data_IF_551558939221
#
_entry.id   IF_551558939221
#
_cell.length_a   1.000
_cell.length_b   1.000
_cell.length_c   1.000
_cell.angle_alpha   90.00
_cell.angle_beta   90.00
_cell.angle_gamma   90.00
#
_symmetry.space_group_name_H-M   'P 1'
#
loop_
_entity.id
_entity.type
_entity.pdbx_description
1 polymer ?
#
# COMPACT_ATOMS: atom_id res chain seq x y z
N UNK A 1 30.48 -23.78 6.60
CA UNK A 1 29.44 -23.64 5.38
C UNK A 1 30.32 -22.29 4.48
N UNK A 2 30.72 -22.81 3.28
CA UNK A 2 31.54 -21.74 2.67
C UNK A 2 30.40 -20.69 2.19
N UNK A 3 30.53 -19.35 1.68
CA UNK A 3 30.12 -18.10 1.42
C UNK A 3 29.26 -18.54 -0.04
N UNK A 4 29.02 -19.81 -0.21
CA UNK A 4 28.12 -20.11 -1.42
C UNK A 4 26.91 -20.50 -1.46
N UNK A 5 26.53 -20.94 -0.34
CA UNK A 5 25.36 -21.46 0.32
C UNK A 5 23.94 -20.40 0.69
N UNK A 6 24.57 -19.45 0.32
CA UNK A 6 23.38 -18.32 0.77
C UNK A 6 22.79 -17.94 0.10
N UNK A 7 21.91 -18.01 -0.43
CA UNK A 7 21.45 -17.87 -1.75
C UNK A 7 20.80 -15.75 -1.67
N UNK A 8 20.39 -15.67 -0.33
CA UNK A 8 19.65 -14.11 -0.39
C UNK A 8 20.79 -13.21 0.14
N UNK A 9 21.02 -12.22 -0.60
CA UNK A 9 22.23 -11.03 0.05
C UNK A 9 21.85 -9.89 0.02
N UNK A 10 21.41 -9.16 0.97
CA UNK A 10 21.20 -7.59 0.66
C UNK A 10 22.27 -6.71 1.95
N UNK A 11 22.96 -5.97 0.77
CA UNK A 11 23.62 -4.82 1.08
C UNK A 11 22.90 -3.43 1.68
N UNK A 12 23.27 -2.93 2.93
CA UNK A 12 23.05 -1.73 3.57
C UNK A 12 24.11 -0.94 3.68
N UNK A 13 24.00 0.16 4.08
CA UNK A 13 24.88 1.15 4.50
C UNK A 13 24.34 1.57 5.96
N UNK A 14 25.10 1.67 7.13
CA UNK A 14 24.63 1.84 8.80
C UNK A 14 23.28 3.37 8.47
N UNK A 15 23.75 4.34 8.12
CA UNK A 15 23.06 5.51 7.56
C UNK A 15 21.41 5.07 6.76
N UNK A 16 21.61 4.48 6.54
CA UNK A 16 20.23 4.04 5.80
C UNK A 16 19.71 3.12 6.52
N UNK A 17 20.13 2.94 7.41
CA UNK A 17 19.04 2.21 8.73
C UNK A 17 18.74 2.29 9.62
N UNK A 18 19.21 3.37 10.12
CA UNK A 18 19.16 4.79 11.17
C UNK A 18 18.11 5.58 10.36
N UNK A 19 18.12 5.51 9.39
CA UNK A 19 16.86 6.93 9.02
C UNK A 19 15.89 5.99 7.94
N UNK A 20 15.74 4.64 7.89
CA UNK A 20 14.79 3.75 7.75
C UNK A 20 13.39 3.43 8.23
N UNK A 21 13.58 2.94 9.51
CA UNK A 21 12.32 2.44 10.88
C UNK A 21 12.56 2.61 11.68
N UNK A 22 13.59 3.22 13.22
CA UNK A 22 13.70 2.93 14.01
C UNK A 22 13.20 4.72 15.08
N UNK A 23 13.51 5.64 13.90
CA UNK A 23 13.30 6.69 14.65
C UNK A 23 11.91 7.64 13.74
N UNK A 24 11.67 7.13 12.41
CA UNK A 24 10.30 7.66 11.49
C UNK A 24 9.29 6.76 11.79
N UNK A 25 8.43 7.08 12.95
CA UNK A 25 7.12 7.24 12.78
C UNK A 25 6.48 5.67 12.80
N UNK A 26 6.39 5.03 14.02
CA UNK A 26 5.32 3.77 14.39
C UNK A 26 4.19 3.67 13.94
N UNK A 27 3.54 3.96 12.96
CA UNK A 27 2.51 4.03 12.20
C UNK A 27 2.46 2.67 11.39
N UNK A 28 1.71 1.46 11.77
CA UNK A 28 1.14 0.11 10.94
C UNK A 28 0.75 0.52 10.33
N UNK A 29 -0.35 1.35 9.72
CA UNK A 29 -1.58 1.97 8.75
C UNK A 29 -0.60 2.74 7.15
N UNK A 30 0.45 3.59 7.86
CA UNK A 30 1.53 4.01 7.16
C UNK A 30 2.36 3.00 6.10
N UNK A 31 3.12 2.06 6.70
CA UNK A 31 3.57 0.74 6.42
C UNK A 31 2.68 -0.10 5.52
N UNK A 32 1.69 -0.51 5.78
CA UNK A 32 0.60 -1.18 4.96
C UNK A 32 0.40 -0.80 4.23
N UNK A 33 -0.01 0.23 4.00
CA UNK A 33 0.02 0.62 2.98
C UNK A 33 1.28 1.41 1.85
N UNK A 34 2.42 1.33 2.01
CA UNK A 34 3.33 0.79 1.13
C UNK A 34 3.55 -0.36 0.63
N UNK A 35 3.16 -1.64 1.48
CA UNK A 35 2.56 -2.69 0.99
C UNK A 35 2.01 -2.95 0.10
N UNK A 36 0.68 -2.45 0.51
CA UNK A 36 -0.48 -2.37 -0.50
C UNK A 36 0.28 -1.81 -2.10
N UNK A 37 0.79 -0.51 -1.98
CA UNK A 37 1.45 0.01 -3.06
C UNK A 37 2.79 -0.76 -3.82
N UNK A 38 3.08 -1.81 -3.03
CA UNK A 38 4.02 -2.64 -3.81
C UNK A 38 3.39 -3.81 -4.55
N UNK A 39 2.42 -3.99 -3.80
CA UNK A 39 1.22 -5.29 -4.49
C UNK A 39 0.69 -4.67 -5.96
N UNK A 40 0.16 -3.39 -5.85
CA UNK A 40 -0.38 -2.92 -7.22
C UNK A 40 0.87 -2.73 -8.28
N UNK A 41 2.06 -2.41 -7.81
CA UNK A 41 3.16 -1.86 -8.59
C UNK A 41 3.39 -3.72 -9.35
N UNK A 42 3.19 -4.68 -8.67
CA UNK A 42 3.41 -5.83 -8.52
C UNK A 42 2.09 -6.31 -9.78
N UNK A 43 1.36 -5.53 -10.17
CA UNK A 43 0.03 -6.37 -10.88
C UNK A 43 -0.79 -7.08 -10.40
N UNK A 44 -1.26 -6.93 -8.84
CA UNK A 44 -2.12 -7.79 -8.21
C UNK A 44 -3.32 -7.70 -8.36
N UNK A 45 -4.41 -8.87 -8.54
CA UNK A 45 -5.78 -7.97 -8.81
C UNK A 45 -6.09 -8.17 -6.85
N UNK A 46 -5.80 -9.14 -6.20
CA UNK A 46 -6.30 -9.31 -4.53
C UNK A 46 -5.25 -8.68 -3.82
N UNK A 47 -5.39 -8.05 -2.60
CA UNK A 47 -4.27 -8.15 -1.38
C UNK A 47 -5.55 -8.07 -0.51
N UNK A 48 -4.70 -9.04 0.59
CA UNK A 48 -5.27 -10.00 1.64
C UNK A 48 -4.39 -9.16 2.74
N UNK A 49 -5.01 -8.34 4.40
CA UNK A 49 -4.16 -8.23 4.94
C UNK A 49 -5.11 -9.33 5.87
N UNK A 50 -4.76 -9.71 7.06
CA UNK A 50 -4.50 -10.44 8.03
C UNK A 50 -4.17 -10.18 9.46
N UNK A 51 -4.90 -9.54 10.52
CA UNK A 51 -4.30 -9.51 11.83
C UNK A 51 -4.67 -10.74 12.49
N UNK A 52 -3.32 -11.40 13.39
CA UNK A 52 -3.55 -12.31 14.42
C UNK A 52 -3.35 -11.65 15.32
N UNK A 53 -4.60 -11.76 16.65
CA UNK A 53 -4.50 -11.35 17.90
C UNK A 53 -3.93 -12.43 19.28
N UNK A 54 -3.74 -13.53 18.50
CA UNK A 54 -3.92 -15.01 19.59
C UNK A 54 -1.95 -15.29 19.23
N UNK A 55 -1.64 -14.62 18.12
CA UNK A 55 -0.18 -14.75 18.16
C UNK A 55 0.17 -13.58 17.55
N UNK A 56 0.61 -12.17 17.70
CA UNK A 56 0.46 -11.10 17.52
C UNK A 56 1.15 -11.00 16.28
N UNK A 57 0.49 -10.82 14.90
CA UNK A 57 1.09 -11.54 14.00
C UNK A 57 0.45 -10.53 12.77
N UNK A 58 1.28 -9.71 11.54
CA UNK A 58 0.38 -9.44 10.59
C UNK A 58 0.39 -10.21 9.51
N UNK A 59 -0.14 -10.59 8.55
CA UNK A 59 0.45 -10.98 7.53
C UNK A 59 -0.20 -9.98 6.37
N UNK A 60 0.24 -10.25 5.13
CA UNK A 60 -0.43 -9.06 3.96
C UNK A 60 0.19 -10.65 2.86
N UNK A 61 -0.98 -10.63 1.77
CA UNK A 61 -0.74 -11.29 0.69
C UNK A 61 -1.75 -10.72 -0.51
N UNK A 62 -0.64 -10.98 -1.66
CA UNK A 62 -1.00 -9.74 -2.69
C UNK A 62 -0.91 -11.68 -3.92
N UNK A 63 -2.01 -11.46 -4.77
CA UNK A 63 -1.64 -12.36 -6.15
C UNK A 63 -1.05 -11.61 -7.02
N UNK A 64 -0.07 -10.69 -7.03
CA UNK A 64 0.49 -10.41 -8.48
C UNK A 64 1.64 -11.42 -8.75
N UNK A 65 2.43 -10.42 -9.55
CA UNK A 65 3.65 -11.11 -9.92
C UNK A 65 5.18 -12.46 -9.39
N UNK A 66 4.74 -12.15 -8.32
CA UNK A 66 5.90 -12.63 -7.42
C UNK A 66 7.54 -12.16 -8.10
N UNK A 67 8.37 -12.79 -6.94
CA UNK A 67 9.48 -12.35 -7.29
C UNK A 67 10.64 -13.68 -7.55
N UNK A 68 11.36 -13.77 -8.71
CA UNK A 68 12.97 -15.00 -9.02
C UNK A 68 13.60 -14.56 -7.80
N UNK A 69 14.55 -15.72 -7.86
CA UNK A 69 16.12 -15.34 -6.93
C UNK A 69 16.70 -13.69 -7.66
N UNK A 70 16.48 -13.69 -8.44
CA UNK A 70 17.15 -12.66 -9.14
C UNK A 70 16.35 -11.48 -8.65
N UNK A 71 15.03 -11.19 -9.20
CA UNK A 71 14.17 -9.88 -8.31
C UNK A 71 14.44 -9.86 -6.97
N UNK A 72 14.53 -11.01 -6.26
CA UNK A 72 14.92 -10.94 -4.41
C UNK A 72 15.82 -10.08 -4.71
N UNK A 73 17.02 -10.54 -5.15
CA UNK A 73 18.54 -9.89 -4.71
C UNK A 73 18.16 -8.61 -5.22
N UNK A 74 17.88 -8.22 -6.68
CA UNK A 74 18.61 -6.98 -7.43
C UNK A 74 17.31 -5.81 -7.10
N UNK A 75 16.40 -6.01 -6.76
CA UNK A 75 15.34 -5.27 -6.54
C UNK A 75 14.77 -5.38 -5.04
N UNK A 76 14.71 -6.62 -4.74
CA UNK A 76 13.61 -6.70 -3.19
C UNK A 76 14.99 -5.82 -1.92
N UNK A 77 15.83 -7.32 -2.29
CA UNK A 77 17.15 -6.81 -0.81
C UNK A 77 17.92 -5.62 -1.36
N UNK A 78 17.31 -4.95 -2.74
CA UNK A 78 18.48 -4.05 -2.81
C UNK A 78 18.12 -2.57 -2.25
N UNK A 79 18.89 -1.94 -1.17
CA UNK A 79 18.14 -0.68 -0.61
C UNK A 79 18.47 0.25 -1.31
N UNK A 80 17.05 1.13 -1.84
CA UNK A 80 17.19 2.36 -2.66
C UNK A 80 16.73 2.26 -3.75
N UNK A 81 16.26 1.05 -4.52
CA UNK A 81 16.07 0.26 -5.61
C UNK A 81 14.67 1.75 -5.69
N UNK A 82 14.81 2.16 -6.83
CA UNK A 82 13.63 3.46 -7.41
C UNK A 82 13.05 3.14 -8.90
N UNK A 83 12.19 2.05 -8.81
CA UNK A 83 11.41 1.73 -9.58
C UNK A 83 10.94 2.51 -10.83
N UNK A 84 10.33 3.67 -10.23
CA UNK A 84 9.28 4.64 -10.83
C UNK A 84 10.84 5.61 -11.53
N UNK A 85 12.09 5.62 -11.63
CA UNK A 85 12.66 6.63 -12.42
C UNK A 85 13.35 5.47 -13.47
N UNK A 86 12.55 4.01 -13.01
CA UNK A 86 13.30 3.52 -14.54
C UNK A 86 11.78 2.65 -15.20
N UNK A 87 10.89 2.46 -14.83
CA UNK A 87 9.95 2.40 -15.26
C UNK A 87 8.67 2.98 -15.06
N UNK A 88 8.21 3.67 -15.82
CA UNK A 88 6.62 4.79 -15.23
C UNK A 88 5.54 3.82 -14.93
N UNK A 89 5.21 2.49 -15.83
CA UNK A 89 4.13 1.70 -16.07
C UNK A 89 4.84 0.53 -15.94
N UNK A 90 3.82 -0.67 -15.24
CA UNK A 90 3.84 -2.10 -14.81
C UNK A 90 3.69 -2.43 -16.33
N UNK A 91 4.33 -4.03 -16.12
CA UNK A 91 3.85 -5.06 -17.15
C UNK A 91 2.61 -4.67 -17.73
N UNK A 92 1.52 -5.27 -16.90
CA UNK A 92 0.15 -4.25 -17.71
C UNK A 92 -0.42 -3.57 -17.68
N UNK A 93 0.89 -2.34 -17.52
CA UNK A 93 0.14 -1.05 -17.67
C UNK A 93 0.07 0.00 -16.62
N UNK A 94 -0.39 -0.66 -15.31
CA UNK A 94 -0.74 0.20 -14.43
C UNK A 94 0.25 1.49 -14.44
N UNK A 95 -0.07 2.70 -13.92
CA UNK A 95 0.40 3.30 -13.24
C UNK A 95 1.75 3.09 -11.91
N UNK A 96 2.81 3.22 -11.66
CA UNK A 96 3.92 2.48 -10.94
C UNK A 96 3.32 3.83 -9.36
N UNK A 97 2.88 2.86 -8.30
CA UNK A 97 2.49 3.95 -6.80
C UNK A 97 3.80 4.09 -6.05
N UNK A 98 4.51 3.15 -5.68
CA UNK A 98 5.54 2.94 -5.42
C UNK A 98 6.45 4.01 -4.99
N UNK A 99 6.44 5.33 -4.31
CA UNK A 99 7.80 6.27 -4.26
C UNK A 99 8.78 6.16 -4.22
N UNK A 100 9.33 5.08 -3.29
CA UNK A 100 10.79 5.28 -2.84
C UNK A 100 11.12 3.74 -2.53
N UNK A 101 12.10 3.38 -2.69
CA UNK A 101 13.21 1.75 -2.68
C UNK A 101 13.66 1.72 -1.41
N UNK A 102 12.84 2.02 -0.09
CA UNK A 102 12.52 1.63 1.43
C UNK A 102 11.26 1.36 1.59
N UNK A 103 10.35 1.55 0.88
CA UNK A 103 8.87 1.14 1.41
C UNK A 103 9.12 -0.20 2.33
N UNK A 104 9.78 -1.21 1.62
CA UNK A 104 10.17 -2.59 1.75
C UNK A 104 10.57 -2.82 3.45
N UNK A 105 11.30 -1.87 3.63
CA UNK A 105 12.03 -1.55 4.95
C UNK A 105 11.33 -1.04 5.63
N UNK A 106 10.25 -0.32 5.73
CA UNK A 106 9.13 0.42 6.19
C UNK A 106 8.63 -0.72 7.66
N UNK A 107 8.51 -1.96 7.02
CA UNK A 107 8.39 -3.39 7.63
C UNK A 107 8.91 -3.34 8.79
N UNK A 108 10.26 -3.47 9.08
CA UNK A 108 11.29 -3.23 10.31
C UNK A 108 10.68 -2.17 11.73
N UNK A 109 10.27 -0.80 11.17
CA UNK A 109 9.39 -0.37 11.76
C UNK A 109 8.66 -0.45 13.04
N UNK A 110 7.43 -1.80 12.45
CA UNK A 110 6.74 -2.15 12.83
C UNK A 110 6.48 -3.87 13.60
N UNK A 111 7.82 -4.51 13.47
CA UNK A 111 8.34 -5.80 13.53
C UNK A 111 9.73 -5.50 13.52
N UNK A 112 10.73 -6.73 14.53
CA UNK A 112 11.41 -7.13 14.15
C UNK A 112 12.04 -8.23 13.36
N UNK A 113 11.05 -9.13 13.27
CA UNK A 113 10.97 -10.97 12.24
C UNK A 113 9.94 -10.15 11.14
N UNK A 114 10.64 -10.18 9.98
CA UNK A 114 9.56 -10.29 8.62
C UNK A 114 10.14 -11.54 7.81
N UNK A 115 9.22 -12.59 7.88
CA UNK A 115 8.74 -13.34 6.31
C UNK A 115 8.68 -12.96 5.21
N UNK A 116 9.28 -13.53 4.28
CA UNK A 116 8.97 -13.11 2.74
C UNK A 116 8.83 -14.63 2.46
N UNK A 117 7.56 -14.78 1.45
CA UNK A 117 7.35 -16.50 0.47
C UNK A 117 6.71 -15.11 -0.73
N UNK A 118 7.57 -16.07 -1.64
CA UNK A 118 7.05 -15.32 -2.87
C UNK A 118 7.24 -16.46 -3.92
N UNK A 119 6.07 -16.69 -4.97
CA UNK A 119 6.20 -17.15 -5.91
C UNK A 119 5.86 -16.52 -7.14
N UNK A 120 6.28 -16.91 -8.44
CA UNK A 120 6.60 -16.11 -9.52
C UNK A 120 5.71 -16.94 -11.15
N UNK A 121 5.50 -18.31 -10.14
CA UNK A 121 4.57 -19.35 -11.37
C UNK A 121 6.01 -20.34 -11.78
N UNK A 122 7.40 -20.08 -11.54
CA UNK A 122 8.14 -20.72 -11.96
C UNK A 122 9.35 -21.54 -10.93
N UNK A 123 8.97 -20.72 -9.91
CA UNK A 123 10.09 -20.81 -8.80
C UNK A 123 9.46 -20.19 -7.50
N UNK A 124 9.65 -20.77 -6.34
CA UNK A 124 9.26 -20.79 -4.39
C UNK A 124 10.75 -20.39 -4.23
N UNK A 125 10.31 -18.92 -3.53
CA UNK A 125 11.33 -18.29 -2.76
C UNK A 125 10.81 -18.15 -1.33
N UNK A 126 11.59 -18.53 0.11
CA UNK A 126 11.08 -17.78 1.42
C UNK A 126 12.24 -17.74 2.07
N UNK A 127 12.72 -16.51 2.61
CA UNK A 127 13.12 -16.24 3.47
C UNK A 127 12.49 -15.38 4.94
N UNK A 128 13.50 -15.25 5.77
CA UNK A 128 13.57 -14.26 7.16
C UNK A 128 14.34 -13.70 7.38
N UNK A 129 14.10 -12.41 7.60
CA UNK A 129 15.13 -11.30 7.82
C UNK A 129 14.66 -10.65 9.52
N UNK A 130 15.42 -10.58 10.50
CA UNK A 130 15.46 -9.91 11.43
C UNK A 130 16.17 -8.68 11.68
N UNK A 131 15.39 -7.63 12.36
CA UNK A 131 16.06 -6.72 12.66
C UNK A 131 18.03 -6.27 12.90
N UNK A 132 17.75 -7.32 14.10
CA UNK A 132 18.86 -7.45 14.92
C UNK A 132 20.19 -7.45 14.42
N UNK A 133 20.23 -8.72 13.54
CA UNK A 133 20.87 -9.48 12.71
C UNK A 133 21.28 -8.28 11.44
N UNK A 134 20.43 -7.80 11.01
CA UNK A 134 20.83 -6.69 9.74
C UNK A 134 21.14 -5.66 10.27
N UNK A 135 21.24 -4.73 11.99
CA UNK A 135 21.79 -4.03 12.64
C UNK A 135 23.29 -4.47 12.91
N UNK A 136 23.36 -5.47 13.39
CA UNK A 136 24.71 -6.40 13.36
C UNK A 136 25.27 -6.25 12.14
N UNK A 137 24.82 -6.88 11.11
CA UNK A 137 26.05 -6.74 9.82
C UNK A 137 25.76 -5.64 9.53
N UNK A 138 25.24 -4.32 9.48
CA UNK A 138 25.58 -2.76 9.29
C UNK A 138 26.59 -2.30 10.54
N UNK A 139 26.82 -2.82 11.45
CA UNK A 139 27.35 -2.03 12.53
C UNK A 139 28.85 -2.79 12.18
N UNK A 140 29.22 -3.99 11.37
CA UNK A 140 30.10 -4.75 11.39
C UNK A 140 30.65 -3.98 9.76
N UNK A 141 29.95 -3.58 8.99
CA UNK A 141 30.44 -3.18 7.66
C UNK A 141 30.26 -4.19 6.46
N UNK A 142 29.63 -5.55 7.22
CA UNK A 142 29.23 -6.80 6.47
C UNK A 142 27.96 -6.34 5.70
N UNK A 143 27.72 -7.50 4.70
CA UNK A 143 26.78 -8.00 4.12
C UNK A 143 25.74 -8.66 4.34
N UNK A 144 24.36 -8.48 4.91
CA UNK A 144 23.56 -9.06 5.63
C UNK A 144 22.23 -10.45 4.49
N UNK A 145 22.58 -11.32 5.49
CA UNK A 145 22.21 -12.95 4.22
C UNK A 145 21.05 -12.73 5.24
N UNK A 146 20.08 -12.96 4.56
CA UNK A 146 18.35 -13.37 5.22
C UNK A 146 18.37 -14.98 5.08
N UNK A 147 17.83 -15.80 6.31
CA UNK A 147 17.47 -16.78 6.39
C UNK A 147 16.71 -17.52 5.41
N UNK A 148 17.22 -18.51 4.73
CA UNK A 148 16.18 -19.30 3.89
C UNK A 148 15.27 -19.75 4.81
N UNK A 149 13.94 -19.95 4.60
CA UNK A 149 12.82 -20.84 5.54
C UNK A 149 11.94 -21.75 4.45
N UNK A 150 11.30 -22.28 5.44
CA UNK A 150 10.32 -23.31 4.38
C UNK A 150 9.15 -21.87 3.96
N UNK A 151 8.66 -22.62 2.62
CA UNK A 151 7.93 -21.58 1.95
C UNK A 151 6.58 -21.97 2.27
N UNK A 152 5.64 -21.19 2.49
CA UNK A 152 4.12 -21.10 2.52
C UNK A 152 3.21 -21.63 1.31
N UNK A 153 4.22 -20.93 0.41
CA UNK A 153 3.02 -20.81 -0.72
C UNK A 153 4.05 -21.72 -1.87
N UNK A 154 2.66 -21.89 -2.61
CA UNK A 154 2.87 -23.41 -3.81
C UNK A 154 3.57 -22.33 -4.75
N UNK A 155 3.87 -23.07 -5.88
CA UNK A 155 4.39 -22.78 -7.13
C UNK A 155 3.61 -22.27 -7.93
N UNK A 156 2.33 -23.10 -7.84
CA UNK A 156 1.61 -22.58 -8.91
C UNK A 156 0.83 -20.95 -8.42
N UNK A 157 0.67 -20.85 -7.30
CA UNK A 157 0.32 -19.61 -6.74
C UNK A 157 0.75 -17.90 -6.91
N UNK A 158 0.93 -17.81 -7.73
CA UNK A 158 2.13 -16.65 -8.33
C UNK A 158 1.46 -15.29 -7.00
N UNK A 159 2.48 -14.62 -6.45
CA UNK A 159 2.27 -13.60 -5.73
C UNK A 159 3.01 -13.78 -4.61
N UNK A 160 3.03 -13.03 -3.80
CA UNK A 160 3.73 -12.80 -2.31
C UNK A 160 2.93 -12.68 -0.99
N UNK A 161 3.30 -12.93 -0.07
CA UNK A 161 2.78 -13.49 1.22
C UNK A 161 4.26 -12.55 2.45
N UNK A 162 4.25 -11.35 3.06
CA UNK A 162 4.78 -10.93 4.38
C UNK A 162 4.40 -11.44 5.16
N UNK A 163 4.88 -11.95 6.17
CA UNK A 163 4.19 -12.30 7.76
C UNK A 163 5.52 -11.22 8.52
N UNK A 164 4.42 -10.37 9.11
CA UNK A 164 5.13 -9.30 10.20
C UNK A 164 4.96 -10.27 11.61
N UNK A 165 6.70 -10.68 12.53
CA UNK A 165 6.11 -11.05 13.88
C UNK A 165 7.10 -9.90 14.60
N UNK A 166 7.26 -10.44 16.15
CA UNK A 166 7.44 -9.53 17.07
C UNK A 166 7.25 -8.02 16.99
N UNK A 167 5.85 -7.87 16.84
CA UNK A 167 5.65 -6.56 16.62
C UNK A 167 5.81 -5.55 17.25
N UNK A 168 6.12 -4.45 17.29
CA UNK A 168 6.87 -3.03 18.43
C UNK A 168 5.74 -2.65 18.82
N UNK A 169 4.46 -2.67 18.37
CA UNK A 169 3.20 -2.06 18.75
C UNK A 169 2.30 -3.22 18.60
N UNK A 170 0.99 -3.08 19.49
CA UNK A 170 -0.13 -4.09 19.63
C UNK A 170 -0.87 -3.26 18.32
N UNK A 171 -1.40 -4.32 17.60
CA UNK A 171 -2.24 -4.05 16.34
C UNK A 171 -4.23 -3.07 16.78
N UNK A 172 -4.33 -3.42 18.03
CA UNK A 172 -5.48 -3.06 18.65
C UNK A 172 -6.63 -1.82 17.90
N UNK A 173 -5.78 -0.98 17.34
CA UNK A 173 -6.62 0.09 16.87
C UNK A 173 -6.52 0.02 15.11
N UNK A 174 -5.41 -0.22 14.83
CA UNK A 174 -5.02 -0.15 13.21
C UNK A 174 -6.08 -0.97 12.11
N UNK A 175 -6.17 -1.44 12.17
CA UNK A 175 -7.77 -2.36 11.20
C UNK A 175 -8.39 -0.99 10.77
N UNK A 176 -9.30 0.02 11.81
CA UNK A 176 -10.38 0.80 11.77
C UNK A 176 -9.12 2.09 10.68
N UNK A 177 -8.53 2.46 11.20
CA UNK A 177 -7.13 3.76 10.80
C UNK A 177 -7.01 3.22 9.71
N UNK A 178 -6.48 1.73 9.30
CA UNK A 178 -5.63 1.64 8.06
C UNK A 178 -6.63 1.64 7.00
N UNK A 179 -8.31 1.04 7.25
CA UNK A 179 -9.40 0.81 6.41
C UNK A 179 -10.01 2.10 5.60
N UNK A 180 -9.69 3.06 6.52
CA UNK A 180 -10.01 4.59 6.21
C UNK A 180 -8.77 5.22 5.37
N UNK A 181 -7.76 5.13 5.85
CA UNK A 181 -6.67 5.20 5.17
C UNK A 181 -6.30 4.88 3.78
N UNK A 182 -6.40 2.69 3.89
CA UNK A 182 -6.23 2.73 1.98
C UNK A 182 -7.54 3.16 1.35
N UNK A 183 -8.69 3.14 2.06
CA UNK A 183 -9.90 3.66 1.14
C UNK A 183 -9.45 4.87 0.31
N UNK A 184 -9.20 6.20 1.16
CA UNK A 184 -8.66 7.43 0.94
C UNK A 184 -7.53 7.62 -0.15
N UNK A 185 -6.75 6.59 0.55
CA UNK A 185 -4.91 6.55 -0.45
C UNK A 185 -5.07 6.27 -1.91
N UNK A 186 -5.95 4.40 -1.73
CA UNK A 186 -5.66 4.15 -3.20
C UNK A 186 -7.16 4.76 -3.75
N UNK A 187 -7.36 5.41 -4.54
CA UNK A 187 -8.29 5.62 -5.47
C UNK A 187 -8.83 4.54 -6.39
N UNK A 188 -7.99 3.76 -7.22
CA UNK A 188 -8.05 2.42 -7.79
C UNK A 188 -9.09 1.21 -6.79
N UNK A 189 -8.93 1.16 -5.71
CA UNK A 189 -9.46 -0.08 -5.08
C UNK A 189 -10.88 -0.21 -5.54
N UNK A 190 -11.37 -1.80 -5.68
CA UNK A 190 -12.37 -2.20 -5.94
C UNK A 190 -12.82 -2.50 -7.41
N UNK A 191 -13.87 -3.75 -7.90
CA UNK A 191 -14.24 -4.32 -8.97
C UNK A 191 -13.86 -3.52 -10.19
N UNK A 192 -14.33 -2.15 -10.09
CA UNK A 192 -13.82 -1.24 -11.85
C UNK A 192 -12.26 -1.48 -11.82
N UNK A 193 -11.52 -1.46 -10.91
CA UNK A 193 -9.86 -0.88 -11.74
C UNK A 193 -9.59 -2.54 -11.41
N UNK A 194 -10.08 -3.74 -10.92
CA UNK A 194 -9.46 -4.90 -11.29
C UNK A 194 -8.32 -5.29 -9.79
N UNK A 195 -8.74 -4.23 -8.69
CA UNK A 195 -8.25 -4.22 -7.45
C UNK A 195 -8.50 -3.97 -6.24
N UNK A 196 -8.80 -5.43 -5.34
CA UNK A 196 -9.27 -5.43 -4.28
C UNK A 196 -8.61 -5.94 -3.17
N UNK A 197 -9.08 -4.94 -2.30
CA UNK A 197 -8.06 -5.04 -0.93
C UNK A 197 -9.15 -5.46 0.28
N UNK A 198 -8.73 -6.17 1.07
CA UNK A 198 -9.48 -6.89 2.39
C UNK A 198 -8.39 -7.04 3.27
N UNK A 199 -9.08 -6.62 4.41
CA UNK A 199 -9.05 -6.36 6.09
C UNK A 199 -9.65 -7.48 7.02
N UNK A 200 -8.96 -8.85 7.24
CA UNK A 200 -9.68 -9.90 8.29
C UNK A 200 -10.65 -10.61 7.18
N UNK A 201 -10.90 -10.23 5.84
CA UNK A 201 -11.78 -10.74 5.44
C UNK A 201 -12.89 -9.91 5.13
N UNK A 202 -13.09 -8.85 5.25
CA UNK A 202 -13.51 -7.63 5.05
C UNK A 202 -13.40 -6.55 4.17
N UNK A 203 -14.08 -6.71 2.76
CA UNK A 203 -13.43 -6.07 2.24
C UNK A 203 -13.34 -4.28 1.71
N UNK A 204 -12.10 -3.81 1.69
CA UNK A 204 -12.41 -2.24 1.46
C UNK A 204 -13.16 -1.61 0.12
N UNK A 205 -14.37 -1.10 0.67
CA UNK A 205 -15.06 -0.21 -0.27
C UNK A 205 -15.29 1.09 -0.53
N UNK A 206 -15.83 2.15 -1.35
CA UNK A 206 -15.67 3.02 -1.35
C UNK A 206 -16.62 3.81 -0.17
N UNK A 207 -16.94 3.22 0.30
CA UNK A 207 -17.54 3.74 1.28
C UNK A 207 -16.95 4.11 2.41
N UNK A 208 -15.76 3.07 3.03
CA UNK A 208 -14.65 3.34 4.00
C UNK A 208 -13.81 4.40 3.84
N UNK A 209 -14.55 5.31 2.52
CA UNK A 209 -13.44 6.63 2.76
C UNK A 209 -14.15 7.43 3.58
N UNK A 210 -15.40 7.52 4.52
CA UNK A 210 -15.80 8.19 5.21
C UNK A 210 -15.95 9.52 5.27
N UNK A 211 -16.03 9.71 3.65
CA UNK A 211 -16.91 11.35 3.29
C UNK A 211 -18.06 11.79 3.57
N UNK A 212 -18.95 10.96 3.26
CA UNK A 212 -20.57 11.48 3.47
C UNK A 212 -20.90 11.72 4.76
N UNK A 213 -20.51 11.13 6.13
CA UNK A 213 -21.16 11.78 7.14
C UNK A 213 -20.85 13.13 7.54
N UNK A 214 -19.76 14.12 7.25
CA UNK A 214 -19.44 15.09 7.20
C UNK A 214 -19.24 16.05 6.08
N UNK A 215 -20.26 15.45 5.09
CA UNK A 215 -20.74 16.21 3.87
C UNK A 215 -21.93 16.82 3.49
N UNK A 216 -22.19 18.24 3.35
CA UNK A 216 -23.33 18.76 3.00
C UNK A 216 -23.74 18.74 1.31
N UNK A 217 -22.67 19.03 0.99
CA UNK A 217 -22.86 19.36 -0.56
C UNK A 217 -21.86 18.36 -1.62
N UNK A 218 -22.66 17.88 -2.57
CA UNK A 218 -21.37 17.38 -3.70
C UNK A 218 -21.37 17.94 -5.29
N UNK A 219 -20.15 18.21 -5.78
CA UNK A 219 -20.21 18.72 -7.00
C UNK A 219 -19.06 18.20 -7.51
N UNK A 220 -20.16 18.17 -9.06
CA UNK A 220 -18.85 16.98 -10.13
C UNK A 220 -18.50 17.54 -11.14
N UNK A 221 -17.57 17.29 -11.62
CA UNK A 221 -17.19 17.64 -12.92
C UNK A 221 -17.35 16.55 -13.93
N UNK A 222 -18.06 17.07 -15.38
CA UNK A 222 -18.62 16.27 -16.44
C UNK A 222 -19.41 15.52 -16.35
N UNK A 223 -20.04 14.69 -16.99
CA UNK A 223 -21.03 14.07 -16.53
C UNK A 223 -20.92 13.36 -15.78
N UNK A 224 -22.33 12.98 -14.47
CA UNK A 224 -22.43 12.19 -13.73
C UNK A 224 -21.55 10.51 -13.65
N UNK A 225 -20.33 10.30 -13.53
CA UNK A 225 -20.06 9.04 -14.24
C UNK A 225 -20.75 7.91 -12.51
N UNK A 226 -21.09 6.85 -13.32
CA UNK A 226 -21.76 5.52 -12.37
C UNK A 226 -20.92 5.38 -10.88
N UNK A 227 -19.96 6.01 -10.75
CA UNK A 227 -19.35 5.51 -9.75
C UNK A 227 -19.63 6.13 -8.52
N UNK A 228 -20.40 7.79 -8.49
CA UNK A 228 -21.21 7.81 -7.68
C UNK A 228 -22.32 7.76 -7.08
N UNK A 229 -22.59 7.55 -6.34
CA UNK A 229 -24.21 6.53 -5.67
C UNK A 229 -24.62 8.12 -5.39
N UNK A 230 -25.23 8.93 -6.32
CA UNK A 230 -25.95 10.20 -5.52
C UNK A 230 -27.05 10.44 -4.71
N UNK A 231 -27.28 8.67 -4.83
CA UNK A 231 -28.72 8.99 -3.58
C UNK A 231 -28.03 8.73 -1.90
N UNK A 232 -27.05 8.56 -1.97
CA UNK A 232 -26.21 8.85 -0.81
C UNK A 232 -25.67 10.39 -0.31
N UNK A 233 -26.17 11.36 -1.58
CA UNK A 233 -26.35 12.80 -0.78
C UNK A 233 -27.05 12.76 0.42
N UNK A 234 -26.73 14.10 1.16
CA UNK A 234 -27.03 14.15 2.23
C UNK A 234 -28.73 14.84 1.92
N UNK A 235 -29.07 14.17 2.51
CA UNK A 235 -30.93 14.78 2.34
C UNK A 235 -31.13 15.68 3.58
N UNK A 236 -31.24 16.93 3.16
CA UNK A 236 -31.73 18.27 4.19
C UNK A 236 -32.43 19.40 3.29
N UNK A 237 -32.51 20.03 4.27
CA UNK A 237 -33.11 21.89 3.67
C UNK A 237 -31.38 22.21 3.02
N UNK A 238 -31.42 22.71 2.10
CA UNK A 238 -29.93 23.03 1.73
C UNK A 238 -28.72 21.97 1.17
N UNK A 239 -29.06 20.55 1.38
CA UNK A 239 -27.98 19.58 1.52
C UNK A 239 -28.27 19.32 -0.54
N UNK A 240 -27.62 18.53 -0.79
CA UNK A 240 -27.82 17.89 -1.96
C UNK A 240 -26.64 18.04 -3.51
N UNK A 241 -27.05 17.06 -4.28
CA UNK A 241 -26.23 17.17 -5.56
C UNK A 241 -26.03 18.94 -6.44
N UNK A 242 -25.00 19.48 -6.69
CA UNK A 242 -25.45 21.08 -6.98
C UNK A 242 -24.82 20.99 -8.30
N UNK A 243 -25.77 21.86 -9.43
CA UNK A 243 -24.95 22.10 -10.93
C UNK A 243 -23.78 22.60 -10.70
N UNK A 244 -23.29 22.07 -11.73
CA UNK A 244 -21.59 22.49 -11.66
C UNK A 244 -21.60 23.71 -12.80
N UNK A 245 -22.84 24.79 -12.72
CA UNK A 245 -22.60 25.76 -13.06
C UNK A 245 -23.75 26.71 -12.16
N UNK A 246 -22.81 28.02 -11.74
CA UNK A 246 -23.54 29.09 -10.91
C UNK A 246 -23.23 29.93 -11.67
N UNK A 247 -24.61 30.96 -11.38
CA UNK A 247 -25.27 31.88 -11.74
C UNK A 247 -24.84 33.15 -11.14
N UNK A 248 -23.48 33.83 -11.88
CA UNK A 248 -22.91 35.03 -10.73
C UNK A 248 -23.62 36.54 -11.36
N UNK A 249 -24.54 37.33 -10.27
CA UNK A 249 -24.74 38.17 -10.82
C UNK A 249 -23.67 39.71 -10.53
N UNK A 250 -23.51 39.99 -12.29
CA UNK A 250 -22.64 41.03 -11.96
C UNK A 250 -22.43 42.42 -11.46
N UNK A 251 -21.64 42.94 -10.24
CA UNK A 251 -22.00 44.38 -9.22
C UNK A 251 -22.48 45.37 -10.10
N UNK A 252 -22.43 45.42 -11.71
CA UNK A 252 -23.16 46.51 -12.57
C UNK A 252 -24.58 46.13 -12.73
N UNK A 253 -25.20 45.33 -12.19
CA UNK A 253 -26.72 44.62 -12.27
C UNK A 253 -27.72 44.32 -13.90
N UNK A 254 -26.10 43.74 -14.39
CA UNK A 254 -26.65 43.17 -15.41
C UNK A 254 -27.03 41.45 -15.42
N UNK A 255 -27.24 40.73 -16.58
CA UNK A 255 -27.86 39.25 -16.50
C UNK A 255 -26.57 38.61 -15.83
N UNK A 256 -27.69 37.65 -15.58
CA UNK A 256 -26.63 36.63 -14.52
C UNK A 256 -25.64 35.45 -15.41
N UNK A 257 -24.47 35.79 -15.30
CA UNK A 257 -23.05 34.86 -16.02
C UNK A 257 -22.92 33.63 -15.23
N UNK A 258 -23.35 32.45 -16.50
CA UNK A 258 -23.03 31.35 -16.16
C UNK A 258 -21.24 30.88 -16.20
N UNK A 259 -21.34 30.68 -14.87
CA UNK A 259 -19.80 30.04 -14.39
C UNK A 259 -19.44 28.42 -14.41
N UNK A 260 -18.61 27.79 -14.92
CA UNK A 260 -18.44 26.54 -14.81
C UNK A 260 -17.62 26.40 -13.69
N UNK A 261 -18.13 25.97 -12.47
CA UNK A 261 -17.37 25.68 -11.02
C UNK A 261 -16.01 24.66 -11.60
N UNK A 262 -14.69 24.85 -11.26
CA UNK A 262 -13.83 24.24 -12.07
C UNK A 262 -12.92 23.39 -10.79
N UNK A 263 -13.67 23.41 -9.21
CA UNK A 263 -12.91 22.71 -8.01
C UNK A 263 -14.03 23.20 -6.82
N UNK A 264 -14.35 22.48 -6.59
CA UNK A 264 -14.58 23.04 -5.17
C UNK A 264 -14.92 21.05 -3.77
N UNK A 265 -14.81 20.85 -2.64
CA UNK A 265 -15.44 20.24 -2.09
C UNK A 265 -15.89 20.53 -0.81
N UNK A 266 -17.44 20.35 -1.10
CA UNK A 266 -17.76 20.86 0.56
C UNK A 266 -17.62 20.33 1.62
N UNK A 267 -17.45 21.14 2.88
CA UNK A 267 -17.92 20.50 4.03
C UNK A 267 -19.48 20.44 4.30
#
# INVERSE_FOLDING_TARGET
MTHDDRPFQMTISLDVLQHLGIGLYSNIPAVLSELVANAWDADASRVRIDFDHQTPSIRIRDDGHGMSLHDINSKFLTVGYKRRLQHAETPDGRTVMGRKGIGKLAAFSIADTVDVHTSDGESVHAFRMNTRDIEEAARTGGNYFPEPIDCLVEESDRGTLIRLTDLRKRPSWAADHLRRRLARRFSVIGEKHGFDVSIDGDPITLDDRDYFNDMEFIWYFGDPADDWDFSRAPSGDGAGVLPNVVPILPPNGGPPVEHAIRGFIGT
#
